data_IF_717453138538
#
_entry.id   IF_717453138538
#
_cell.length_a   1.000
_cell.length_b   1.000
_cell.length_c   1.000
_cell.angle_alpha   90.00
_cell.angle_beta   90.00
_cell.angle_gamma   90.00
#
_symmetry.space_group_name_H-M   'P 1'
#
loop_
_entity.id
_entity.type
_entity.pdbx_description
1 polymer ?
#
# COMPACT_ATOMS: atom_id res chain seq x y z
N UNK A 1 13.65 -3.38 26.34
CA UNK A 1 13.25 -3.25 24.93
C UNK A 1 11.72 -3.87 25.08
N UNK A 2 10.55 -3.82 24.85
CA UNK A 2 9.03 -3.82 25.04
C UNK A 2 8.68 -5.37 24.13
N UNK A 3 9.62 -4.86 22.76
CA UNK A 3 9.08 -5.40 21.28
C UNK A 3 10.26 -5.14 20.22
N UNK A 4 10.27 -6.29 19.34
CA UNK A 4 11.08 -5.89 17.86
C UNK A 4 10.57 -6.54 16.49
N UNK A 5 10.61 -5.52 16.39
CA UNK A 5 9.72 -5.75 14.47
C UNK A 5 10.95 -6.52 13.86
N UNK A 6 10.36 -7.30 13.67
CA UNK A 6 11.58 -8.64 12.88
C UNK A 6 10.78 -8.50 11.52
N UNK A 7 11.71 -8.26 10.53
CA UNK A 7 11.04 -8.10 8.98
C UNK A 7 11.06 -9.07 8.26
N UNK A 8 9.47 -9.64 7.85
CA UNK A 8 9.23 -10.79 7.07
C UNK A 8 10.11 -10.84 5.70
N UNK A 9 10.53 -11.92 4.92
CA UNK A 9 10.38 -12.08 4.03
C UNK A 9 9.61 -11.30 3.00
N UNK A 10 9.86 -10.58 2.11
CA UNK A 10 8.71 -9.97 1.24
C UNK A 10 9.13 -10.53 -0.12
N UNK A 11 7.86 -11.32 -0.94
CA UNK A 11 8.38 -12.36 -2.23
C UNK A 11 8.43 -10.90 -3.21
N UNK A 12 9.56 -11.63 -3.96
CA UNK A 12 9.59 -10.60 -5.26
C UNK A 12 8.57 -11.34 -6.36
N UNK A 13 7.94 -10.43 -6.91
CA UNK A 13 6.86 -10.52 -7.77
C UNK A 13 6.99 -10.07 -9.16
N UNK A 14 6.49 -10.76 -10.09
CA UNK A 14 6.49 -10.35 -11.58
C UNK A 14 5.32 -8.86 -11.70
N UNK A 15 5.25 -8.11 -12.33
CA UNK A 15 4.20 -7.02 -12.47
C UNK A 15 2.61 -7.72 -12.60
N UNK A 16 2.18 -7.62 -12.01
CA UNK A 16 0.32 -7.58 -12.02
C UNK A 16 -0.48 -6.41 -11.93
N UNK A 17 -1.68 -6.72 -12.04
CA UNK A 17 -2.70 -5.98 -12.39
C UNK A 17 -3.22 -5.66 -11.22
N UNK A 18 -2.63 -4.24 -9.91
CA UNK A 18 -2.82 -4.07 -9.08
C UNK A 18 -4.04 -2.81 -8.79
N UNK A 19 -5.19 -2.90 -8.24
CA UNK A 19 -5.85 -1.98 -7.99
C UNK A 19 -5.65 -0.28 -6.99
N UNK A 20 -5.69 -1.02 -5.93
CA UNK A 20 -4.43 -0.34 -5.07
C UNK A 20 -3.12 -1.64 -4.12
N UNK A 21 -2.19 -0.56 -3.50
CA UNK A 21 -1.48 -1.11 -2.06
C UNK A 21 -1.71 -0.43 -0.66
N UNK A 22 -1.95 -1.44 -0.20
CA UNK A 22 -2.37 -1.19 1.16
C UNK A 22 -1.18 -1.04 2.42
N UNK A 23 -0.71 -0.02 2.62
CA UNK A 23 0.33 -0.02 3.54
C UNK A 23 -0.19 0.33 4.87
N UNK A 24 0.19 -0.02 6.68
CA UNK A 24 0.17 0.28 7.65
C UNK A 24 1.57 0.99 8.25
N UNK A 25 2.44 1.02 7.79
CA UNK A 25 3.54 1.78 8.16
C UNK A 25 5.07 2.04 7.14
N UNK A 26 5.25 2.73 7.38
CA UNK A 26 6.58 3.21 6.49
C UNK A 26 7.82 2.48 6.13
N UNK A 27 7.76 1.91 7.41
CA UNK A 27 8.80 0.50 7.19
C UNK A 27 8.04 -0.95 6.29
N UNK A 28 6.86 -0.98 6.43
CA UNK A 28 6.52 -1.95 5.47
C UNK A 28 6.18 -1.35 3.84
N UNK A 29 6.08 -0.30 3.83
CA UNK A 29 6.26 0.33 2.50
C UNK A 29 7.76 0.13 1.95
N UNK A 30 8.51 0.84 2.40
CA UNK A 30 10.06 0.68 2.16
C UNK A 30 10.81 -0.58 1.57
N UNK A 31 10.00 -1.55 2.70
CA UNK A 31 10.57 -3.20 2.30
C UNK A 31 9.52 -3.60 0.66
N UNK A 32 8.37 -3.22 0.96
CA UNK A 32 7.83 -3.86 -0.42
C UNK A 32 8.15 -3.20 -1.36
N UNK A 33 8.51 -1.48 -1.71
CA UNK A 33 9.09 -1.03 -3.19
C UNK A 33 10.21 -1.42 -3.27
N UNK A 34 11.05 -1.77 -2.18
CA UNK A 34 12.77 -1.78 -2.63
C UNK A 34 12.42 -3.39 -3.27
N UNK A 35 11.81 -4.56 -2.36
CA UNK A 35 11.23 -5.92 -3.12
C UNK A 35 11.13 -5.69 -4.61
N UNK A 36 9.56 -4.79 -4.95
CA UNK A 36 8.59 -5.27 -5.96
C UNK A 36 8.48 -3.39 -6.67
N UNK A 37 9.87 -2.89 -7.18
CA UNK A 37 10.10 -1.10 -7.56
C UNK A 37 8.74 -1.08 -8.87
N UNK A 38 8.08 -2.09 -9.31
CA UNK A 38 6.68 -1.34 -10.60
C UNK A 38 5.87 -1.34 -9.47
N UNK A 39 5.54 -1.67 -8.05
CA UNK A 39 4.13 -1.11 -7.57
C UNK A 39 4.18 0.47 -7.12
N UNK A 40 5.71 1.24 -7.59
CA UNK A 40 5.11 3.04 -7.34
C UNK A 40 4.47 3.72 -8.12
N UNK A 41 4.13 3.00 -9.49
CA UNK A 41 2.90 2.86 -10.32
C UNK A 41 1.71 3.20 -10.01
N UNK A 42 1.84 2.06 -8.89
CA UNK A 42 0.34 1.76 -8.30
C UNK A 42 -0.49 2.90 -7.30
N UNK A 43 -1.67 3.29 -6.90
CA UNK A 43 -2.12 3.83 -5.97
C UNK A 43 -2.18 3.06 -4.53
N UNK A 44 -1.50 3.67 -3.80
CA UNK A 44 -0.90 3.78 -2.16
C UNK A 44 -2.37 4.31 -1.41
N UNK A 45 -2.61 3.47 -0.36
CA UNK A 45 -3.70 3.66 0.72
C UNK A 45 -2.64 3.74 1.84
N UNK A 46 -2.86 4.90 2.89
CA UNK A 46 -1.77 4.54 4.14
C UNK A 46 -3.11 5.02 5.47
N UNK A 47 -2.28 4.17 6.24
CA UNK A 47 -3.44 4.24 7.68
C UNK A 47 -2.87 5.96 8.27
N UNK A 48 -2.60 6.30 7.86
CA UNK A 48 -2.26 8.19 7.77
C UNK A 48 -0.98 9.05 7.35
N UNK A 49 -0.90 9.79 7.85
CA UNK A 49 -0.16 11.09 7.31
C UNK A 49 1.17 11.05 7.24
N UNK A 50 1.81 10.63 8.35
CA UNK A 50 2.99 9.77 8.33
C UNK A 50 3.56 8.83 7.67
N UNK A 51 2.46 7.64 7.05
CA UNK A 51 2.99 6.35 6.60
C UNK A 51 2.57 7.03 4.87
N UNK A 52 1.85 7.53 4.60
CA UNK A 52 1.81 8.59 3.31
C UNK A 52 2.82 9.45 2.75
N UNK A 53 3.83 10.40 4.09
CA UNK A 53 4.53 10.84 3.51
C UNK A 53 6.39 10.32 3.21
N UNK A 54 6.23 9.36 3.53
CA UNK A 54 7.31 8.11 3.56
C UNK A 54 7.03 7.74 2.09
N UNK A 55 5.63 7.17 2.07
CA UNK A 55 5.30 6.48 0.48
C UNK A 55 5.64 7.96 -0.55
N UNK A 56 5.45 9.04 -0.55
CA UNK A 56 5.51 9.86 -1.14
C UNK A 56 7.07 10.12 -1.70
N UNK A 57 8.19 9.74 -0.93
CA UNK A 57 9.49 10.15 -0.44
C UNK A 57 10.01 8.68 -1.62
N UNK A 58 9.22 7.21 -1.84
CA UNK A 58 9.61 6.78 -2.27
C UNK A 58 9.60 6.80 -3.58
N UNK A 59 9.01 8.01 -4.46
CA UNK A 59 8.62 8.59 -5.56
C UNK A 59 7.20 7.35 -6.18
N UNK A 60 6.36 7.31 -5.25
CA UNK A 60 4.92 6.75 -4.94
C UNK A 60 4.27 7.92 -5.92
N UNK A 61 3.54 8.00 -6.94
CA UNK A 61 2.99 9.16 -7.20
C UNK A 61 1.48 9.55 -6.85
N UNK A 62 0.83 8.39 -6.25
CA UNK A 62 -0.72 8.55 -6.45
C UNK A 62 -0.68 7.63 -4.54
N UNK A 63 -0.48 9.02 -3.51
CA UNK A 63 -1.24 8.35 -2.74
C UNK A 63 -2.22 9.15 -1.18
N UNK A 64 -3.16 8.23 -0.78
CA UNK A 64 -4.19 8.55 0.04
C UNK A 64 -4.00 8.05 1.35
N UNK A 65 -4.37 9.21 2.64
CA UNK A 65 -4.20 8.44 3.62
C UNK A 65 -5.51 8.66 4.16
N UNK A 66 -5.74 7.28 4.73
CA UNK A 66 -7.49 7.09 4.81
C UNK A 66 -7.66 7.10 6.16
N UNK A 67 -7.01 6.24 7.22
CA UNK A 67 -7.37 6.51 8.64
C UNK A 67 -6.69 4.98 9.09
N UNK A 68 -6.65 4.66 10.59
CA UNK A 68 -6.44 3.75 11.34
C UNK A 68 -7.58 3.05 11.62
N UNK A 69 -8.70 3.11 11.68
CA UNK A 69 -10.18 2.06 11.57
C UNK A 69 -11.06 1.57 10.72
N UNK A 70 -11.35 0.36 11.06
CA UNK A 70 -11.94 -0.36 9.53
C UNK A 70 -12.92 0.29 8.96
N UNK A 71 -13.82 1.11 9.35
CA UNK A 71 -14.69 2.66 9.04
C UNK A 71 -13.83 3.13 8.06
N UNK A 72 -12.76 3.63 8.18
CA UNK A 72 -12.02 4.65 7.12
C UNK A 72 -11.44 3.69 5.95
N UNK A 73 -11.61 2.74 5.96
CA UNK A 73 -11.00 1.86 4.99
C UNK A 73 -12.20 1.09 4.25
N UNK A 74 -13.59 0.81 4.40
CA UNK A 74 -14.46 0.14 4.10
C UNK A 74 -14.77 0.61 2.41
N UNK A 75 -15.11 1.76 2.53
CA UNK A 75 -15.50 2.56 1.19
C UNK A 75 -14.30 2.29 0.35
N UNK A 76 -13.52 2.56 1.04
CA UNK A 76 -11.73 2.32 0.04
C UNK A 76 -11.93 1.12 -0.73
N UNK A 77 -12.21 0.21 -0.03
CA UNK A 77 -12.09 -1.30 0.01
C UNK A 77 -13.11 -1.70 -1.04
N UNK A 78 -14.17 -1.32 -1.00
CA UNK A 78 -15.55 -1.94 -1.76
C UNK A 78 -15.36 -1.16 -3.23
N UNK A 79 -14.59 0.50 -3.55
CA UNK A 79 -14.29 0.98 -4.53
C UNK A 79 -13.62 0.08 -5.42
N UNK A 80 -11.91 -0.24 -4.81
CA UNK A 80 -10.90 -0.78 -5.59
C UNK A 80 -11.49 -2.17 -5.88
N UNK A 81 -12.02 -3.37 -5.43
CA UNK A 81 -12.96 -4.10 -5.66
C UNK A 81 -13.75 -3.97 -7.34
N UNK A 82 -14.71 -2.95 -6.80
CA UNK A 82 -15.74 -2.95 -8.35
C UNK A 82 -14.86 -2.26 -9.52
N UNK A 83 -13.46 -1.71 -9.07
CA UNK A 83 -12.34 -1.25 -10.19
C UNK A 83 -11.65 -2.73 -11.00
N UNK A 84 -11.26 -3.65 -10.11
CA UNK A 84 -10.67 -4.69 -9.88
C UNK A 84 -11.58 -5.72 -11.44
N UNK A 85 -13.01 -5.84 -10.77
CA UNK A 85 -14.03 -7.03 -11.39
C UNK A 85 -14.08 -6.02 -12.71
N UNK A 86 -14.63 -5.12 -12.83
CA UNK A 86 -14.85 -4.16 -14.05
C UNK A 86 -13.99 -4.03 -15.21
N UNK A 87 -12.62 -4.09 -14.94
CA UNK A 87 -11.54 -4.74 -15.48
C UNK A 87 -11.53 -6.47 -16.54
N UNK A 88 -12.12 -7.05 -15.65
CA UNK A 88 -11.53 -8.36 -16.27
C UNK A 88 -12.82 -8.63 -17.47
N UNK A 89 -13.45 -7.65 -17.97
CA UNK A 89 -14.01 -8.24 -19.28
C UNK A 89 -14.00 -6.95 -19.70
#
# INVERSE_FOLDING_TARGET
>A
MVYENVAPEIPRLAPFPVAAVFVASPSAARRLVAANPWVRQTRFLTIGPTTASAVRDLGVGSVRAIGSTLTDWIEHLCAAHRLAIGSVT
#
